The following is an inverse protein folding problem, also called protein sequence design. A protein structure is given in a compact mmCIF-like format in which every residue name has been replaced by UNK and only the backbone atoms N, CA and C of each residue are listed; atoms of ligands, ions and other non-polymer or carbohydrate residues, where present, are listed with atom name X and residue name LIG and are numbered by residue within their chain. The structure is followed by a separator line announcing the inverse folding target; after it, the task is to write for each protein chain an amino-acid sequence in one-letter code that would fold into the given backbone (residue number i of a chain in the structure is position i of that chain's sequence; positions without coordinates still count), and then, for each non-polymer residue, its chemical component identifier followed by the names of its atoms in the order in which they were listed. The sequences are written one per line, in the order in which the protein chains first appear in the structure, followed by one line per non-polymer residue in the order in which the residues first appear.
data_IF_717054591621
#
_entry.id   IF_717054591621
#
_cell.length_a   1.000
_cell.length_b   1.000
_cell.length_c   1.000
_cell.angle_alpha   90.00
_cell.angle_beta   90.00
_cell.angle_gamma   90.00
#
_symmetry.space_group_name_H-M   'P 1'
#
loop_
_entity.id
_entity.type
_entity.pdbx_description
1 polymer ?
#
# COMPACT_ATOMS: atom_id res chain seq x y z
N UNK A 1 19.58 -5.90 -9.71
CA UNK A 1 20.14 -4.98 -10.70
C UNK A 1 19.34 -5.35 -11.94
N UNK A 2 18.70 -4.14 -12.29
CA UNK A 2 17.76 -4.36 -13.68
C UNK A 2 16.35 -4.60 -13.28
N UNK A 3 15.66 -3.57 -12.60
CA UNK A 3 14.02 -3.79 -13.14
C UNK A 3 13.64 -2.98 -14.38
N UNK A 4 13.95 -3.85 -15.26
CA UNK A 4 13.25 -2.41 -16.63
C UNK A 4 12.22 -2.37 -16.79
N UNK A 5 11.07 -1.54 -15.91
CA UNK A 5 10.45 -0.46 -16.51
C UNK A 5 10.27 0.80 -16.80
N UNK A 6 10.62 0.52 -18.11
CA UNK A 6 10.46 1.17 -19.39
C UNK A 6 9.70 1.54 -20.06
N UNK A 7 7.82 1.57 -19.67
CA UNK A 7 6.96 1.67 -20.33
C UNK A 7 6.31 2.99 -19.79
N UNK A 8 6.30 4.51 -19.80
CA UNK A 8 5.85 5.03 -19.54
C UNK A 8 6.72 5.87 -20.20
N UNK A 9 6.64 6.75 -21.44
CA UNK A 9 7.86 7.86 -22.21
C UNK A 9 7.95 8.75 -21.53
N UNK A 10 8.61 9.16 -21.03
CA UNK A 10 8.87 10.20 -19.55
C UNK A 10 9.90 10.28 -18.52
N UNK A 11 10.69 11.40 -18.64
CA UNK A 11 11.63 11.03 -17.51
C UNK A 11 11.25 11.07 -16.09
N UNK A 12 12.29 10.37 -15.39
CA UNK A 12 12.18 10.87 -14.04
C UNK A 12 12.40 11.69 -13.12
N UNK A 13 11.80 12.42 -13.11
CA UNK A 13 12.28 13.97 -12.38
C UNK A 13 13.19 13.34 -10.52
N UNK A 14 11.89 12.84 -10.03
CA UNK A 14 12.85 12.43 -8.80
C UNK A 14 11.76 10.96 -7.75
N UNK A 15 12.79 10.00 -7.66
CA UNK A 15 12.61 8.93 -6.66
C UNK A 15 13.10 8.77 -5.24
N UNK A 16 11.75 8.36 -4.57
CA UNK A 16 11.89 8.62 -3.05
C UNK A 16 10.95 7.41 -2.18
N UNK A 17 11.94 6.30 -1.30
CA UNK A 17 10.78 5.39 -0.48
C UNK A 17 10.28 6.00 0.52
N UNK A 18 8.55 5.59 0.59
CA UNK A 18 8.20 6.06 1.90
C UNK A 18 8.40 4.93 2.92
N UNK A 19 8.79 3.64 2.40
CA UNK A 19 9.15 2.91 3.71
C UNK A 19 9.55 1.34 2.84
N UNK A 20 10.05 0.35 3.19
CA UNK A 20 10.66 -0.64 2.72
C UNK A 20 10.38 -1.48 1.49
N UNK A 21 8.47 -1.07 1.28
CA UNK A 21 7.94 -1.66 0.72
C UNK A 21 7.28 -0.44 -0.66
N UNK A 22 7.47 0.83 -0.15
CA UNK A 22 6.41 2.20 -1.75
C UNK A 22 7.27 2.31 -1.58
N UNK A 23 7.78 3.24 -3.00
CA UNK A 23 8.29 3.87 -3.67
C UNK A 23 7.55 4.40 -4.31
N UNK A 24 7.87 6.18 -4.57
CA UNK A 24 7.13 6.92 -5.24
C UNK A 24 8.45 7.31 -5.83
N UNK A 25 7.40 7.59 -7.79
CA UNK A 25 8.47 8.33 -8.82
C UNK A 25 7.63 8.89 -9.28
N UNK A 26 8.04 10.21 -9.36
CA UNK A 26 7.48 11.27 -9.84
C UNK A 26 8.21 11.58 -11.49
N UNK A 27 7.27 11.72 -12.60
CA UNK A 27 7.82 11.27 -13.74
C UNK A 27 7.10 12.37 -14.43
N UNK A 28 8.22 12.74 -15.39
CA UNK A 28 7.64 14.42 -16.41
C UNK A 28 7.37 13.45 -17.53
N UNK A 29 5.80 13.59 -18.08
CA UNK A 29 5.67 13.20 -19.24
C UNK A 29 5.89 13.98 -20.16
N UNK A 30 5.87 13.59 -21.82
CA UNK A 30 6.49 14.82 -22.86
C UNK A 30 5.90 15.71 -23.43
N UNK A 31 4.35 16.00 -22.51
CA UNK A 31 3.44 17.33 -22.64
C UNK A 31 4.10 18.44 -21.32
N UNK A 32 4.92 18.17 -20.87
CA UNK A 32 5.23 18.36 -19.92
C UNK A 32 4.63 18.43 -18.36
N UNK A 33 3.73 17.57 -18.01
CA UNK A 33 2.61 17.26 -16.87
C UNK A 33 3.85 16.24 -15.85
N UNK A 34 3.54 16.51 -14.98
CA UNK A 34 4.14 15.78 -13.60
C UNK A 34 3.06 14.54 -13.66
N UNK A 35 3.91 13.12 -13.16
CA UNK A 35 3.00 11.79 -13.07
C UNK A 35 3.58 11.45 -12.05
N UNK A 36 2.61 11.42 -10.78
CA UNK A 36 3.22 10.36 -9.52
C UNK A 36 2.61 9.11 -9.79
N UNK A 37 3.51 8.16 -9.90
CA UNK A 37 3.77 6.87 -9.13
C UNK A 37 3.95 6.23 -7.81
N UNK A 38 2.76 6.09 -7.62
CA UNK A 38 2.89 4.89 -6.03
C UNK A 38 3.13 3.13 -6.73
N UNK A 39 4.51 2.69 -6.47
CA UNK A 39 4.84 1.77 -6.31
C UNK A 39 4.74 0.88 -5.32
N UNK A 40 4.33 0.00 -5.35
CA UNK A 40 3.56 -1.02 -4.31
C UNK A 40 4.31 -2.51 -4.85
N UNK A 41 4.68 -3.70 -3.90
CA UNK A 41 4.32 -5.15 -4.11
C UNK A 41 3.13 -4.95 -4.57
N UNK A 42 2.94 -6.42 -6.00
CA UNK A 42 1.96 -6.29 -7.08
C UNK A 42 1.51 -7.61 -6.27
N UNK A 43 0.74 -8.11 -5.34
CA UNK A 43 0.02 -9.71 -5.15
C UNK A 43 -0.34 -10.07 -6.05
N UNK A 44 0.49 -11.76 -6.44
CA UNK A 44 -0.12 -12.46 -7.01
C UNK A 44 -1.78 -13.17 -6.63
N UNK A 45 -2.48 -13.94 -7.43
CA UNK A 45 -3.71 -14.51 -7.11
C UNK A 45 -3.98 -15.34 -6.32
N UNK A 46 -2.65 -16.20 -5.74
CA UNK A 46 -2.54 -16.98 -4.93
C UNK A 46 -2.80 -15.88 -3.10
N UNK A 47 -1.43 -14.78 -3.70
CA UNK A 47 -1.04 -14.00 -2.07
C UNK A 47 -2.22 -13.57 -1.97
N UNK A 48 -2.99 -12.92 -2.81
CA UNK A 48 -4.29 -12.07 -2.72
C UNK A 48 -5.33 -12.83 -2.03
N UNK A 49 -5.45 -14.03 -2.26
CA UNK A 49 -6.91 -15.08 -1.55
C UNK A 49 -6.07 -14.91 -0.28
N UNK A 50 -5.03 -15.56 0.22
CA UNK A 50 -4.07 -15.91 1.20
C UNK A 50 -4.52 -14.56 2.34
N UNK A 51 -4.12 -13.19 1.53
CA UNK A 51 -4.44 -11.98 2.27
C UNK A 51 -5.82 -11.65 2.61
N UNK A 52 -6.71 -11.72 1.78
CA UNK A 52 -7.86 -11.65 2.29
C UNK A 52 -8.69 -13.12 3.35
N UNK A 53 -8.23 -14.01 3.37
CA UNK A 53 -8.47 -14.83 4.26
C UNK A 53 -7.79 -14.56 5.80
N UNK A 54 -6.37 -13.93 5.48
CA UNK A 54 -6.23 -13.22 7.20
C UNK A 54 -6.96 -12.46 7.30
N UNK A 55 -6.85 -11.34 6.36
CA UNK A 55 -8.01 -10.27 7.11
C UNK A 55 -9.47 -10.59 6.93
N UNK A 56 -9.77 -11.54 6.79
CA UNK A 56 -11.05 -11.96 7.30
C UNK A 56 -11.12 -12.37 8.54
N UNK A 57 -9.97 -13.27 8.57
CA UNK A 57 -9.83 -14.51 9.95
C UNK A 57 -9.44 -13.18 10.95
N UNK A 58 -9.00 -12.33 10.68
CA UNK A 58 -8.85 -10.91 11.89
C UNK A 58 -9.85 -10.09 12.11
N UNK A 59 -10.68 -9.73 11.15
CA UNK A 59 -12.00 -8.96 11.20
C UNK A 59 -12.78 -9.68 12.28
N UNK A 60 -12.72 -11.24 11.78
CA UNK A 60 -14.01 -11.73 12.38
C UNK A 60 -13.71 -12.51 14.01
N UNK A 61 -12.31 -12.59 14.19
CA UNK A 61 -11.76 -13.10 15.26
C UNK A 61 -12.03 -11.40 16.44
N UNK A 62 -11.45 -10.43 15.74
CA UNK A 62 -11.73 -9.20 16.39
C UNK A 62 -13.03 -8.71 16.60
N UNK A 63 -13.81 -9.05 15.81
CA UNK A 63 -15.43 -9.11 16.55
C UNK A 63 -16.41 -9.71 17.09
N UNK A 64 -15.77 -11.22 17.87
CA UNK A 64 -15.66 -11.80 18.92
C UNK A 64 -14.95 -11.21 20.21
N UNK A 65 -14.03 -10.49 20.23
CA UNK A 65 -13.06 -10.07 20.82
C UNK A 65 -13.51 -8.55 21.79
N UNK A 66 -13.87 -8.21 20.80
CA UNK A 66 -13.81 -6.44 21.52
C UNK A 66 -15.52 -5.61 21.11
N UNK A 67 -16.50 -6.15 21.05
CA UNK A 67 -17.76 -5.97 21.61
C UNK A 67 -17.67 -5.59 22.90
N UNK A 68 -16.71 -5.46 23.97
CA UNK A 68 -16.89 -5.25 24.95
C UNK A 68 -16.61 -3.57 25.63
N UNK A 69 -16.12 -3.25 25.07
CA UNK A 69 -15.34 -1.74 25.15
C UNK A 69 -15.41 -0.47 24.01
N UNK A 70 -16.00 0.02 23.60
CA UNK A 70 -15.83 1.31 23.01
C UNK A 70 -14.64 2.07 22.87
N UNK A 71 -13.78 1.80 24.22
CA UNK A 71 -12.44 2.76 24.28
C UNK A 71 -11.01 2.40 23.73
N UNK A 72 -11.05 0.96 23.48
CA UNK A 72 -10.37 -0.01 22.73
C UNK A 72 -10.63 0.03 21.37
N UNK A 73 -11.42 0.18 20.86
CA UNK A 73 -11.49 0.21 19.34
C UNK A 73 -10.79 2.08 18.92
N UNK A 74 -11.37 2.47 19.63
CA UNK A 74 -11.42 4.13 19.35
C UNK A 74 -8.97 4.00 19.41
N UNK A 75 -8.99 3.71 20.74
CA UNK A 75 -7.21 3.18 20.80
C UNK A 75 -6.69 2.62 19.49
N UNK A 76 -6.84 1.18 18.90
CA UNK A 76 -6.31 0.76 17.77
C UNK A 76 -6.47 1.12 16.65
N UNK A 77 -7.81 2.13 16.32
CA UNK A 77 -7.85 3.11 15.01
C UNK A 77 -6.93 3.87 14.93
N UNK A 78 -6.37 4.56 16.36
CA UNK A 78 -5.40 5.74 16.53
C UNK A 78 -3.74 5.48 15.74
N UNK A 79 -3.82 3.82 16.19
CA UNK A 79 -2.59 3.13 16.45
C UNK A 79 -3.04 2.82 14.97
N UNK A 80 -3.25 2.68 13.88
CA UNK A 80 -3.72 2.13 12.78
C UNK A 80 -3.03 2.62 12.13
N UNK A 81 -3.53 4.33 12.17
CA UNK A 81 -3.37 5.89 10.92
C UNK A 81 -2.42 6.66 11.37
N UNK A 82 -1.48 6.19 12.19
CA UNK A 82 0.23 6.58 12.16
C UNK A 82 0.47 5.64 11.80
#
# INVERSE_FOLDING_TARGET
MSLGNNEGGGEVVEEYSIDEYTLVRIVRRFDGSLEYRVIQPVLDERERVVVEDVRRWFLEELSVSDMGSTEKLSLMIDLAVR
#
